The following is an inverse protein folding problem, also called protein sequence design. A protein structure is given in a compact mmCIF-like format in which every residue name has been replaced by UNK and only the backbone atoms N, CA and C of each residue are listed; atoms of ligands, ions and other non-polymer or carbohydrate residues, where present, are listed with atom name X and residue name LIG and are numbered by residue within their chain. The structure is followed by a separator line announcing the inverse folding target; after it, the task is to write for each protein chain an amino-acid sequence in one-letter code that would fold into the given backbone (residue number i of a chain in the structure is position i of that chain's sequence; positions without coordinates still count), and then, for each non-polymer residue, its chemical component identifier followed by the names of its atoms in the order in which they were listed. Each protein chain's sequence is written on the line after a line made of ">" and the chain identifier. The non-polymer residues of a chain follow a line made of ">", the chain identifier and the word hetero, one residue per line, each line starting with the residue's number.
data_IF_639972322771
#
_entry.id   IF_639972322771
#
_cell.length_a   1.000
_cell.length_b   1.000
_cell.length_c   1.000
_cell.angle_alpha   90.00
_cell.angle_beta   90.00
_cell.angle_gamma   90.00
#
_symmetry.space_group_name_H-M   'P 1'
#
loop_
_entity.id
_entity.type
_entity.pdbx_description
1 polymer ?
#
# COMPACT_ATOMS: atom_id res chain seq x y z
N UNK A 1 -27.30 -22.88 18.28
CA UNK A 1 -26.45 -23.83 17.85
C UNK A 1 -24.94 -23.56 17.71
N UNK A 2 -24.13 -23.80 18.32
CA UNK A 2 -22.46 -23.61 18.63
C UNK A 2 -21.98 -23.38 17.08
N UNK A 3 -21.58 -22.57 16.20
CA UNK A 3 -20.69 -22.87 14.95
C UNK A 3 -19.50 -23.08 16.25
N UNK A 4 -18.73 -24.62 15.84
CA UNK A 4 -17.45 -24.92 16.23
C UNK A 4 -16.59 -24.25 15.55
N UNK A 5 -15.63 -22.88 15.88
CA UNK A 5 -14.54 -22.72 15.57
C UNK A 5 -13.45 -23.42 15.55
N UNK A 6 -12.65 -23.99 14.52
CA UNK A 6 -11.46 -24.97 14.48
C UNK A 6 -10.85 -23.66 15.10
N UNK A 7 -10.15 -24.66 16.18
CA UNK A 7 -9.02 -24.31 16.85
C UNK A 7 -7.78 -23.21 16.40
N UNK A 8 -7.13 -22.85 16.27
CA UNK A 8 -6.17 -22.16 15.48
C UNK A 8 -6.52 -21.36 13.86
N UNK A 9 -8.08 -20.70 13.75
CA UNK A 9 -8.29 -20.46 12.14
C UNK A 9 -8.95 -18.37 12.80
N UNK A 10 -9.22 -17.82 14.25
CA UNK A 10 -9.35 -16.83 14.83
C UNK A 10 -8.50 -16.33 13.24
N UNK A 11 -9.28 -14.80 13.57
CA UNK A 11 -8.47 -14.09 13.01
C UNK A 11 -7.84 -13.78 13.32
N UNK A 12 -6.81 -12.70 13.14
CA UNK A 12 -5.38 -12.17 13.74
C UNK A 12 -5.10 -11.25 13.86
N UNK A 13 -6.21 -10.81 14.98
CA UNK A 13 -6.01 -9.32 15.62
C UNK A 13 -5.37 -8.64 15.49
N UNK A 14 -3.57 -8.79 15.47
CA UNK A 14 -2.55 -8.28 15.13
C UNK A 14 -2.34 -7.32 13.75
N UNK A 15 -2.98 -8.53 12.38
CA UNK A 15 -3.24 -8.02 11.56
C UNK A 15 -4.39 -6.96 11.20
N UNK A 16 -4.87 -7.26 11.53
CA UNK A 16 -6.43 -6.03 11.87
C UNK A 16 -5.74 -4.62 12.60
N UNK A 17 -5.68 -5.06 13.19
CA UNK A 17 -4.79 -3.25 14.01
C UNK A 17 -4.01 -2.60 12.98
N UNK A 18 -2.99 -3.48 12.93
CA UNK A 18 -1.84 -2.67 11.80
C UNK A 18 -2.41 -2.20 10.26
N UNK A 19 -3.12 -3.07 9.79
CA UNK A 19 -3.71 -2.88 8.35
C UNK A 19 -4.89 -1.48 9.24
N UNK A 20 -5.72 -1.13 10.12
CA UNK A 20 -6.02 -0.40 10.67
C UNK A 20 -5.29 0.89 10.65
N UNK A 21 -3.80 0.80 11.27
CA UNK A 21 -3.09 1.63 11.38
C UNK A 21 -2.79 2.16 10.02
N UNK A 22 -2.39 1.38 8.97
CA UNK A 22 -1.77 2.28 7.68
C UNK A 22 -3.01 2.79 7.00
N UNK A 23 -4.11 2.73 7.13
CA UNK A 23 -5.83 3.13 6.58
C UNK A 23 -5.39 3.95 6.91
N UNK A 24 -5.83 4.58 8.33
CA UNK A 24 -5.09 5.89 9.00
C UNK A 24 -4.06 6.61 8.41
N UNK A 25 -3.16 5.81 8.63
CA UNK A 25 -1.63 7.16 7.61
C UNK A 25 -1.94 7.08 6.26
N UNK A 26 -2.88 6.26 5.55
CA UNK A 26 -2.55 6.54 4.12
C UNK A 26 -3.40 7.56 3.73
N UNK A 27 -4.58 8.06 4.12
CA UNK A 27 -5.25 9.42 4.55
C UNK A 27 -4.16 10.67 4.69
N UNK A 28 -3.82 10.43 5.64
CA UNK A 28 -2.78 11.44 5.48
C UNK A 28 -2.15 12.15 4.43
N UNK A 29 -1.67 10.81 3.64
CA UNK A 29 -1.03 11.26 2.08
C UNK A 29 -1.99 11.78 1.44
N UNK A 30 -3.45 11.20 1.11
CA UNK A 30 -3.91 11.70 0.13
C UNK A 30 -4.56 12.97 0.57
N UNK A 31 -4.88 13.30 2.15
CA UNK A 31 -4.95 14.88 2.37
C UNK A 31 -4.13 15.85 1.65
N UNK A 32 -2.98 15.33 1.67
CA UNK A 32 -1.71 16.19 1.62
C UNK A 32 -1.56 16.54 -0.10
N UNK A 33 -1.60 15.35 -0.71
CA UNK A 33 -2.04 15.12 -1.59
C UNK A 33 -2.54 16.88 -2.58
N UNK A 34 -4.03 16.58 -1.81
CA UNK A 34 -5.37 17.78 -1.90
C UNK A 34 -5.00 18.90 -1.25
N UNK A 35 -4.00 18.93 -0.40
CA UNK A 35 -3.49 20.25 0.26
C UNK A 35 -2.58 20.93 -1.05
N UNK A 36 -1.86 20.52 -1.90
CA UNK A 36 -1.18 20.95 -3.02
C UNK A 36 0.34 20.71 -1.84
N UNK A 37 0.87 20.49 -0.96
CA UNK A 37 1.71 20.22 -0.26
C UNK A 37 2.91 19.30 -0.72
N UNK A 38 3.98 19.52 -0.99
CA UNK A 38 4.93 18.92 -1.59
C UNK A 38 5.31 17.37 -0.85
N UNK A 39 5.57 16.52 -1.58
CA UNK A 39 6.14 15.09 -1.36
C UNK A 39 7.31 15.05 -0.58
N UNK A 40 8.00 16.11 0.10
CA UNK A 40 9.25 16.36 0.52
C UNK A 40 9.75 17.65 0.96
N UNK A 41 11.15 17.76 0.95
CA UNK A 41 11.55 19.00 0.72
C UNK A 41 12.49 19.01 2.41
N UNK A 42 12.78 20.28 2.53
CA UNK A 42 13.92 20.84 3.67
C UNK A 42 12.76 21.28 4.70
N UNK A 43 11.52 21.49 4.92
CA UNK A 43 10.69 21.42 5.55
C UNK A 43 10.32 20.10 6.81
N UNK A 44 11.10 19.94 8.09
CA UNK A 44 10.68 18.31 8.89
C UNK A 44 9.75 18.34 8.81
N UNK A 45 8.14 19.12 9.22
CA UNK A 45 6.70 18.83 9.20
C UNK A 45 6.24 18.20 8.24
N UNK A 46 6.70 18.75 6.59
CA UNK A 46 6.10 18.24 5.28
C UNK A 46 6.59 16.82 5.22
N UNK A 47 8.06 17.12 5.44
CA UNK A 47 9.08 15.57 5.52
C UNK A 47 8.36 14.45 6.25
N UNK A 48 8.05 14.70 7.51
CA UNK A 48 7.80 13.03 8.10
C UNK A 48 6.47 13.37 7.86
N UNK A 49 5.69 14.17 7.52
CA UNK A 49 4.00 14.10 7.13
C UNK A 49 4.20 13.02 5.81
N UNK A 50 4.77 13.37 5.15
CA UNK A 50 4.97 12.16 3.74
C UNK A 50 5.62 11.08 4.09
N UNK A 51 6.75 10.87 5.33
CA UNK A 51 7.77 9.42 5.64
C UNK A 51 6.70 8.81 6.17
N UNK A 52 6.19 9.46 7.12
CA UNK A 52 5.32 8.06 7.96
C UNK A 52 3.78 7.41 7.20
N UNK A 53 3.80 7.57 5.91
CA UNK A 53 2.93 7.15 4.61
C UNK A 53 3.25 6.15 3.58
N UNK A 54 4.83 6.34 3.93
CA UNK A 54 5.80 5.03 3.37
C UNK A 54 5.53 4.10 4.07
N UNK A 55 5.00 3.66 4.72
CA UNK A 55 4.34 2.62 5.75
C UNK A 55 3.55 1.81 4.75
N UNK A 56 2.42 2.69 4.43
CA UNK A 56 1.19 1.73 3.57
C UNK A 56 1.06 1.11 2.94
N UNK A 57 1.40 1.43 1.59
CA UNK A 57 1.86 0.42 0.33
C UNK A 57 2.85 -0.89 0.95
N UNK A 58 3.81 -1.08 1.57
CA UNK A 58 4.49 -2.25 2.03
C UNK A 58 3.44 -3.25 2.70
N UNK A 59 2.77 -2.57 3.67
CA UNK A 59 1.68 -3.61 4.32
C UNK A 59 1.48 -3.49 3.77
N UNK A 60 0.36 -3.08 3.07
CA UNK A 60 -0.87 -3.62 2.22
C UNK A 60 -0.55 -4.84 1.69
N UNK A 61 0.29 -4.55 1.06
CA UNK A 61 0.91 -5.95 0.12
C UNK A 61 1.10 -7.12 0.59
N UNK A 62 1.64 -6.55 1.78
CA UNK A 62 2.23 -7.81 2.13
C UNK A 62 1.74 -8.60 3.35
N UNK A 63 0.55 -8.15 3.95
CA UNK A 63 -0.67 -8.78 4.41
C UNK A 63 -1.63 -9.07 3.49
N UNK A 64 -1.87 -8.79 2.68
CA UNK A 64 -2.91 -9.27 1.20
C UNK A 64 -1.93 -10.37 1.51
N UNK A 65 -0.54 -10.76 0.69
CA UNK A 65 -0.28 -12.24 0.79
C UNK A 65 -0.69 -12.67 2.03
N UNK A 66 -0.34 -12.11 2.92
CA UNK A 66 -0.15 -13.35 4.23
C UNK A 66 -2.08 -13.59 4.69
N UNK A 67 -2.68 -12.66 4.54
CA UNK A 67 -4.29 -12.69 4.17
C UNK A 67 -4.55 -13.98 3.53
N UNK A 68 -4.28 -14.01 2.09
CA UNK A 68 -4.47 -14.86 0.88
C UNK A 68 -4.38 -16.45 1.60
N UNK A 69 -3.10 -16.53 2.15
CA UNK A 69 -2.32 -17.60 3.12
C UNK A 69 -3.26 -18.27 3.99
N UNK A 70 -3.98 -17.00 4.94
CA UNK A 70 -4.72 -17.56 5.64
C UNK A 70 -5.87 -18.39 5.32
N UNK A 71 -6.49 -17.48 4.30
CA UNK A 71 -7.92 -17.53 3.43
C UNK A 71 -7.67 -18.94 3.02
N UNK A 72 -6.22 -19.15 2.45
CA UNK A 72 -6.15 -20.46 1.42
C UNK A 72 -6.02 -21.69 2.33
N UNK A 73 -6.05 -21.45 3.74
CA UNK A 73 -6.10 -22.88 4.79
C UNK A 73 -7.22 -22.82 5.50
N UNK A 74 -8.12 -21.66 5.32
CA UNK A 74 -9.84 -21.94 6.07
C UNK A 74 -10.16 -22.68 5.14
N UNK A 75 -10.38 -22.71 3.28
CA UNK A 75 -10.86 -23.15 2.52
C UNK A 75 -10.93 -24.74 2.49
N UNK A 76 -9.04 -25.02 3.00
CA UNK A 76 -8.48 -26.10 1.96
C UNK A 76 -8.50 -26.34 1.22
N UNK A 77 -8.92 -25.73 -0.15
CA UNK A 77 -8.64 -26.30 -1.32
C UNK A 77 -8.15 -24.80 -2.18
N UNK A 78 -7.00 -25.70 -3.09
CA UNK A 78 -5.84 -24.46 -3.66
C UNK A 78 -6.71 -23.80 -4.71
N UNK A 79 -7.68 -24.55 -5.36
CA UNK A 79 -8.29 -24.12 -6.29
C UNK A 79 -9.58 -23.14 -6.25
N UNK A 80 -10.18 -23.09 -4.93
CA UNK A 80 -11.18 -22.50 -4.45
C UNK A 80 -10.14 -21.02 -4.27
N UNK A 81 -9.29 -21.29 -3.75
CA UNK A 81 -8.36 -20.12 -3.77
C UNK A 81 -7.52 -19.15 -4.86
N UNK A 82 -7.17 -19.66 -5.56
CA UNK A 82 -6.49 -19.27 -7.24
C UNK A 82 -7.96 -18.54 -7.93
N UNK A 83 -9.38 -19.31 -7.62
CA UNK A 83 -10.30 -18.34 -7.83
C UNK A 83 -10.49 -17.34 -7.32
N UNK A 84 -10.46 -17.36 -5.83
CA UNK A 84 -10.54 -15.99 -5.34
C UNK A 84 -9.87 -15.04 -5.73
N UNK A 85 -8.26 -15.49 -5.93
CA UNK A 85 -6.85 -14.67 -5.76
C UNK A 85 -7.19 -13.66 -7.60
N UNK A 86 -7.57 -14.70 -8.37
CA UNK A 86 -7.84 -14.07 -9.82
C UNK A 86 -9.33 -13.44 -9.78
N UNK A 87 -10.29 -13.61 -9.36
CA UNK A 87 -11.51 -12.99 -8.97
C UNK A 87 -11.35 -11.45 -8.89
N UNK A 88 -10.98 -11.61 -7.89
CA UNK A 88 -10.58 -10.04 -6.43
C UNK A 88 -9.58 -9.66 -7.52
N UNK A 89 -8.63 -10.08 -7.56
CA UNK A 89 -7.51 -9.27 -8.67
C UNK A 89 -7.53 -8.73 -9.63
N UNK A 90 -8.29 -9.20 -10.74
CA UNK A 90 -8.82 -8.92 -11.75
C UNK A 90 -10.18 -7.61 -11.37
N UNK A 91 -10.96 -7.62 -10.39
CA UNK A 91 -11.81 -6.88 -9.43
C UNK A 91 -10.82 -5.62 -9.02
N UNK A 92 -10.49 -5.79 -8.61
CA UNK A 92 -9.51 -4.50 -8.04
C UNK A 92 -8.59 -3.86 -9.15
N UNK A 93 -8.29 -4.30 -10.63
CA UNK A 93 -7.74 -3.59 -11.56
C UNK A 93 -8.69 -2.98 -12.38
N UNK A 94 -10.14 -3.76 -12.20
CA UNK A 94 -11.22 -3.00 -12.69
C UNK A 94 -11.41 -1.70 -12.84
N UNK A 95 -11.82 -1.74 -11.07
CA UNK A 95 -12.20 -0.36 -9.92
C UNK A 95 -10.91 0.47 -10.04
N UNK A 96 -9.75 0.36 -10.05
CA UNK A 96 -8.65 1.29 -10.02
C UNK A 96 -8.70 1.86 -11.06
N UNK A 97 -8.75 1.11 -12.47
CA UNK A 97 -9.03 2.02 -13.72
C UNK A 97 -9.96 2.55 -14.07
N UNK A 98 -11.32 2.61 -13.05
CA UNK A 98 -12.45 3.28 -13.59
C UNK A 98 -12.89 4.09 -12.18
N UNK A 99 -13.40 3.73 -11.07
CA UNK A 99 -14.47 3.85 -9.99
C UNK A 99 -13.17 4.84 -9.05
N UNK A 100 -11.92 4.02 -8.90
CA UNK A 100 -11.26 4.63 -8.00
C UNK A 100 -10.37 5.82 -8.86
N UNK A 101 -9.88 5.55 -10.00
CA UNK A 101 -9.65 7.04 -11.11
C UNK A 101 -10.97 7.93 -10.71
N UNK A 102 -12.21 7.71 -11.43
CA UNK A 102 -13.23 9.16 -10.88
C UNK A 102 -13.22 9.70 -9.37
N UNK A 103 -12.96 8.48 -8.78
CA UNK A 103 -12.72 9.11 -6.96
C UNK A 103 -11.55 10.21 -6.97
N UNK A 104 -10.45 9.78 -7.47
CA UNK A 104 -9.29 10.60 -7.53
C UNK A 104 -9.39 12.55 -7.71
N UNK A 105 -9.91 12.24 -9.38
CA UNK A 105 -9.92 13.22 -10.62
C UNK A 105 -11.13 14.18 -10.46
N UNK A 106 -12.55 13.24 -10.62
CA UNK A 106 -14.04 13.71 -10.49
C UNK A 106 -14.16 14.29 -11.84
N UNK A 107 -13.47 13.50 -12.44
CA UNK A 107 -13.15 13.95 -14.64
C UNK A 107 -13.89 12.65 -15.33
N UNK A 108 -14.44 12.21 -15.90
CA UNK A 108 -15.11 11.35 -16.55
C UNK A 108 -14.47 11.24 -18.19
N UNK A 109 -13.32 12.10 -17.99
CA UNK A 109 -12.68 12.08 -19.95
C UNK A 109 -11.30 10.82 -19.09
N UNK A 110 -11.95 9.94 -19.76
CA UNK A 110 -10.72 8.63 -19.89
C UNK A 110 -9.61 8.45 -21.00
N UNK A 111 -10.06 9.67 -21.50
CA UNK A 111 -8.70 9.43 -23.21
C UNK A 111 -7.61 10.51 -22.71
N UNK A 112 -8.11 10.98 -21.54
CA UNK A 112 -6.76 12.07 -21.64
C UNK A 112 -5.40 11.56 -20.20
N UNK A 113 -6.19 10.63 -19.26
CA UNK A 113 -5.64 10.17 -18.05
C UNK A 113 -6.69 9.13 -17.39
N UNK A 114 -5.22 7.90 -17.02
CA UNK A 114 -6.11 6.72 -16.19
C UNK A 114 -4.44 6.65 -15.21
N UNK A 115 -4.89 6.24 -14.15
CA UNK A 115 -4.22 5.70 -13.20
C UNK A 115 -3.74 4.21 -13.12
N UNK A 116 -2.57 3.59 -13.37
CA UNK A 116 -2.14 2.26 -12.47
C UNK A 116 -1.92 2.71 -10.96
N UNK A 117 -2.46 2.73 -10.56
CA UNK A 117 -1.77 3.00 -9.07
C UNK A 117 -2.03 1.87 -8.12
N UNK A 118 -2.17 1.92 -6.68
CA UNK A 118 -1.83 0.97 -5.59
C UNK A 118 -2.52 -0.13 -5.82
N UNK A 119 -4.11 -0.08 -6.53
CA UNK A 119 -4.86 -1.01 -6.21
C UNK A 119 -5.49 -1.92 -7.77
N UNK A 120 -4.34 -1.17 -8.30
CA UNK A 120 -4.12 -1.59 -10.06
C UNK A 120 -2.93 -2.57 -9.59
N UNK A 121 -1.94 -2.28 -8.93
CA UNK A 121 -0.94 -3.15 -8.67
C UNK A 121 -1.22 -4.23 -8.01
N UNK A 122 -1.91 -3.82 -6.77
CA UNK A 122 -2.35 -4.83 -5.74
C UNK A 122 -2.76 -6.37 -6.27
N UNK A 123 -3.90 -5.72 -7.16
CA UNK A 123 -4.85 -6.57 -8.39
C UNK A 123 -3.91 -7.73 -8.86
N UNK A 124 -2.96 -7.11 -9.60
CA UNK A 124 -2.05 -7.90 -10.71
C UNK A 124 -1.20 -8.86 -9.87
N UNK A 125 -0.74 -8.05 -8.72
CA UNK A 125 0.15 -9.17 -7.65
C UNK A 125 -1.01 -10.25 -7.16
N UNK A 126 -2.06 -10.67 -7.09
CA UNK A 126 -3.13 -11.30 -6.74
C UNK A 126 -3.12 -12.53 -7.41
N UNK A 127 -3.47 -11.89 -8.84
CA UNK A 127 -3.25 -12.36 -10.01
C UNK A 127 -1.66 -13.76 -10.05
N UNK A 128 -0.94 -12.76 -9.93
CA UNK A 128 0.14 -13.62 -10.23
C UNK A 128 0.24 -14.41 -8.94
N UNK A 129 0.00 -13.97 -7.64
CA UNK A 129 0.26 -14.71 -6.54
C UNK A 129 -0.29 -16.24 -7.26
N UNK A 130 -1.51 -16.05 -7.97
CA UNK A 130 -2.28 -17.31 -8.01
C UNK A 130 -1.53 -17.83 -8.59
N UNK A 131 0.18 -18.07 -9.49
CA UNK A 131 0.34 -19.22 -10.09
C UNK A 131 1.43 -20.03 -9.25
N UNK A 132 1.40 -19.54 -7.82
CA UNK A 132 2.80 -19.63 -6.89
C UNK A 132 1.97 -20.88 -5.53
N UNK A 133 0.20 -20.37 -5.56
CA UNK A 133 0.07 -20.95 -4.40
C UNK A 133 -0.61 -22.20 -3.92
N UNK A 134 0.00 -23.35 -5.05
CA UNK A 134 0.42 -24.35 -5.03
C UNK A 134 1.42 -25.21 -4.57
N UNK A 135 2.24 -24.43 -4.44
CA UNK A 135 3.89 -24.67 -3.45
C UNK A 135 3.74 -24.47 -2.51
N UNK A 136 4.61 -24.83 -1.63
CA UNK A 136 4.94 -24.81 -0.16
C UNK A 136 4.95 -23.36 0.34
N UNK A 137 4.77 -22.91 1.48
CA UNK A 137 4.70 -21.75 1.36
C UNK A 137 5.76 -20.90 1.79
N UNK A 138 6.93 -21.40 2.07
CA UNK A 138 8.43 -21.40 2.52
C UNK A 138 8.88 -20.91 0.64
N UNK A 139 8.21 -22.04 -0.16
CA UNK A 139 9.25 -21.96 -0.97
C UNK A 139 8.56 -20.66 -1.99
N UNK A 140 7.36 -19.99 -2.05
CA UNK A 140 6.63 -18.93 -2.35
C UNK A 140 7.38 -17.47 -1.52
N UNK A 141 7.09 -17.93 -0.28
CA UNK A 141 8.24 -16.66 0.77
C UNK A 141 10.04 -16.22 -0.04
N UNK A 142 10.30 -17.62 -0.41
CA UNK A 142 11.77 -17.47 -0.92
C UNK A 142 11.80 -17.09 -2.26
N UNK A 143 10.65 -17.12 -3.31
CA UNK A 143 10.60 -16.75 -4.31
C UNK A 143 10.71 -15.06 -4.42
N UNK A 144 9.85 -15.08 -3.44
CA UNK A 144 9.28 -13.75 -2.85
C UNK A 144 10.81 -12.70 -2.47
N UNK A 145 11.04 -13.08 -2.05
CA UNK A 145 12.24 -12.79 -1.33
C UNK A 145 13.41 -12.54 -2.35
N UNK A 146 13.70 -13.26 -3.30
CA UNK A 146 14.59 -13.38 -4.17
C UNK A 146 13.91 -12.48 -5.55
N UNK A 147 12.82 -11.83 -6.07
CA UNK A 147 11.85 -11.37 -6.44
C UNK A 147 12.30 -10.35 -6.02
N UNK A 148 12.55 -9.73 -4.80
CA UNK A 148 12.99 -8.46 -4.17
C UNK A 148 14.07 -8.30 -4.06
N UNK A 149 15.37 -8.87 -3.99
CA UNK A 149 16.94 -8.85 -4.33
C UNK A 149 17.43 -8.62 -5.53
N UNK A 150 17.01 -9.57 -6.21
CA UNK A 150 17.26 -9.76 -7.65
C UNK A 150 16.61 -8.67 -8.71
N UNK A 151 15.61 -7.64 -7.86
CA UNK A 151 15.01 -6.83 -9.09
C UNK A 151 15.55 -6.21 -9.58
N UNK A 152 17.00 -5.46 -9.50
CA UNK A 152 17.23 -4.63 -10.09
C UNK A 152 17.78 -5.21 -11.58
N UNK A 153 18.25 -6.57 -11.18
CA UNK A 153 18.92 -7.02 -12.09
C UNK A 153 17.68 -7.16 -14.09
N UNK A 154 16.62 -6.80 -13.47
CA UNK A 154 15.30 -6.09 -14.20
C UNK A 154 15.46 -5.19 -14.92
N UNK A 155 16.66 -4.15 -14.84
CA UNK A 155 17.43 -2.58 -14.96
C UNK A 155 17.87 -3.10 -16.90
N UNK A 156 18.65 -4.04 -16.64
CA UNK A 156 19.06 -4.90 -17.64
C UNK A 156 18.75 -5.38 -18.48
N UNK A 157 17.38 -5.56 -18.80
CA UNK A 157 17.15 -6.67 -19.52
C UNK A 157 17.03 -5.41 -21.04
N UNK A 158 16.19 -4.16 -20.81
CA UNK A 158 16.06 -3.42 -21.82
C UNK A 158 17.21 -2.77 -22.10
N UNK A 159 18.30 -2.73 -22.00
CA UNK A 159 19.81 -2.62 -22.09
C UNK A 159 20.45 -3.63 -23.18
N UNK A 160 19.49 -5.06 -22.71
CA UNK A 160 20.24 -6.07 -23.73
C UNK A 160 19.49 -6.60 -24.75
N UNK A 161 18.15 -5.90 -24.96
CA UNK A 161 17.28 -6.25 -25.91
C UNK A 161 18.07 -5.28 -27.34
N UNK A 162 17.84 -6.17 -28.41
CA UNK A 162 17.75 -5.38 -29.74
C UNK A 162 16.42 -4.06 -29.81
N UNK A 163 16.47 -3.41 -30.74
CA UNK A 163 15.94 -1.64 -30.88
C UNK A 163 14.50 -2.05 -31.15
N UNK A 164 14.38 -3.43 -32.07
CA UNK A 164 12.75 -3.64 -32.76
C UNK A 164 12.34 -3.84 -31.73
N UNK A 165 12.97 -4.78 -30.63
CA UNK A 165 12.04 -5.77 -29.48
C UNK A 165 11.77 -4.52 -28.45
N UNK A 166 12.80 -3.93 -28.32
CA UNK A 166 12.93 -2.86 -27.51
C UNK A 166 11.77 -1.89 -27.60
N UNK A 167 11.46 -1.30 -29.37
CA UNK A 167 9.98 -0.67 -29.26
C UNK A 167 8.98 -1.15 -29.40
N UNK A 168 8.84 -2.33 -29.36
CA UNK A 168 7.53 -3.33 -28.87
C UNK A 168 7.39 -3.80 -27.81
N UNK A 169 8.48 -4.25 -27.00
CA UNK A 169 8.00 -4.54 -25.58
C UNK A 169 7.73 -3.17 -24.78
N UNK A 170 8.48 -2.02 -24.64
CA UNK A 170 8.69 -1.19 -24.16
C UNK A 170 7.86 -0.72 -23.33
N UNK A 171 6.51 -0.25 -23.68
CA UNK A 171 5.43 0.11 -23.14
C UNK A 171 5.26 -1.04 -22.26
N UNK A 172 5.31 -2.89 -22.58
CA UNK A 172 4.95 -3.40 -21.65
C UNK A 172 5.46 -3.87 -20.16
N UNK A 173 6.93 -3.31 -20.53
CA UNK A 173 8.21 -3.47 -19.17
C UNK A 173 8.07 -2.64 -18.64
N UNK A 174 7.35 -0.92 -18.76
CA UNK A 174 7.30 -0.20 -17.51
C UNK A 174 6.24 -0.76 -16.52
N UNK A 175 5.10 -1.50 -17.09
CA UNK A 175 4.52 -2.24 -15.99
C UNK A 175 5.17 -3.36 -15.40
N UNK A 176 6.07 -3.82 -15.54
CA UNK A 176 6.97 -4.55 -15.14
C UNK A 176 7.55 -4.22 -13.99
N UNK A 177 8.64 -3.21 -14.95
CA UNK A 177 9.40 -2.33 -13.90
C UNK A 177 10.03 -1.56 -14.53
N UNK A 178 10.18 -0.71 -13.87
CA UNK A 178 10.76 1.22 -14.57
C UNK A 178 11.96 0.54 -15.08
N UNK A 179 12.32 0.97 -16.02
CA UNK A 179 13.22 0.89 -17.29
C UNK A 179 13.91 2.40 -17.76
N UNK A 180 12.90 3.57 -17.92
CA UNK A 180 13.24 4.85 -18.17
C UNK A 180 12.73 4.98 -19.98
N UNK A 181 11.98 3.57 -20.39
CA UNK A 181 11.21 3.97 -21.17
C UNK A 181 10.07 4.64 -21.15
N UNK A 182 9.64 5.37 -22.60
CA UNK A 182 8.38 6.20 -22.43
C UNK A 182 7.27 5.18 -22.17
N UNK A 183 6.49 5.09 -21.18
CA UNK A 183 5.00 4.21 -21.22
C UNK A 183 4.08 4.90 -21.99
N UNK A 184 2.85 4.23 -22.59
CA UNK A 184 1.91 4.99 -23.07
C UNK A 184 1.58 6.32 -22.47
N UNK A 185 1.09 7.18 -23.72
CA UNK A 185 1.16 8.87 -23.04
C UNK A 185 -0.31 8.66 -21.83
N UNK A 186 -1.49 7.99 -22.27
CA UNK A 186 -2.49 8.01 -22.03
C UNK A 186 -2.63 7.63 -20.22
N UNK A 187 -1.39 6.48 -19.58
CA UNK A 187 -1.92 5.65 -18.79
C UNK A 187 -0.75 6.34 -17.86
N UNK A 188 -0.74 6.89 -16.66
CA UNK A 188 0.23 6.94 -15.24
C UNK A 188 0.54 5.87 -14.64
N UNK A 189 1.78 5.34 -15.03
CA UNK A 189 2.30 3.74 -14.04
C UNK A 189 2.85 4.51 -12.90
N UNK A 190 2.10 4.70 -11.95
CA UNK A 190 2.57 4.85 -10.11
C UNK A 190 3.77 3.68 -9.61
N UNK A 191 2.42 2.79 -9.83
CA UNK A 191 3.13 1.27 -9.45
C UNK A 191 3.76 0.15 -10.36
N UNK A 192 4.58 0.18 -10.57
CA UNK A 192 5.61 -1.07 -11.44
C UNK A 192 4.94 -2.27 -10.56
N UNK A 193 4.90 -3.76 -11.07
CA UNK A 193 4.74 -4.99 -10.92
C UNK A 193 5.55 -5.64 -9.52
N UNK A 194 7.09 -5.81 -10.25
CA UNK A 194 8.14 -6.39 -9.62
C UNK A 194 8.63 -6.12 -8.28
N UNK A 195 8.84 -5.43 -8.03
CA UNK A 195 8.82 -5.59 -6.02
C UNK A 195 7.63 -5.45 -5.66
N UNK A 196 6.74 -5.26 -6.32
CA UNK A 196 5.39 -5.60 -4.99
C UNK A 196 4.75 -7.31 -5.38
N UNK A 197 5.19 -7.82 -6.28
CA UNK A 197 4.86 -9.25 -6.49
C UNK A 197 5.73 -9.81 -5.19
N UNK A 198 7.25 -9.58 -5.20
CA UNK A 198 7.76 -10.44 -4.12
C UNK A 198 7.35 -10.34 -3.25
N UNK A 199 6.93 -8.71 -2.81
CA UNK A 199 6.23 -8.95 -1.14
C UNK A 199 5.15 -9.22 -0.91
N UNK A 200 4.46 -9.57 -1.90
CA UNK A 200 3.08 -10.36 -1.33
C UNK A 200 3.47 -11.73 -1.74
N UNK A 201 4.46 -11.79 -2.20
CA UNK A 201 5.11 -13.77 -1.73
C UNK A 201 5.57 -13.87 -0.86
N UNK A 202 6.31 -12.76 -0.12
CA UNK A 202 6.90 -13.14 1.11
C UNK A 202 5.83 -12.96 2.04
N UNK A 203 5.00 -12.24 1.76
CA UNK A 203 3.55 -11.98 3.10
C UNK A 203 3.07 -13.31 3.39
N UNK A 204 2.85 -13.81 1.88
CA UNK A 204 2.25 -15.21 1.78
C UNK A 204 3.09 -16.19 2.70
N UNK A 205 4.47 -16.54 2.27
CA UNK A 205 5.10 -17.22 3.38
C UNK A 205 5.39 -17.30 4.27
N UNK A 206 5.40 -15.38 5.04
CA UNK A 206 4.86 -15.08 6.75
C UNK A 206 3.65 -15.74 7.14
N UNK A 207 2.82 -15.86 6.39
CA UNK A 207 1.36 -16.13 6.69
C UNK A 207 1.32 -17.76 7.63
N UNK A 208 2.40 -18.41 7.62
CA UNK A 208 2.94 -19.83 8.17
C UNK A 208 3.47 -19.29 9.35
N UNK A 209 3.82 -18.42 9.46
CA UNK A 209 4.35 -17.51 10.92
C UNK A 209 3.62 -17.26 11.68
N UNK A 210 1.96 -16.38 11.41
CA UNK A 210 1.12 -16.04 12.00
C UNK A 210 0.11 -17.06 12.88
N UNK A 211 0.55 -18.54 12.08
CA UNK A 211 -0.21 -20.01 13.19
C UNK A 211 0.47 -20.32 13.99
N UNK A 212 1.85 -19.86 14.38
CA UNK A 212 2.66 -20.08 15.07
C UNK A 212 2.54 -20.19 16.93
N UNK A 213 2.62 -20.67 17.70
CA UNK A 213 2.73 -20.70 18.80
C UNK A 213 3.25 -19.31 19.66
N UNK A 214 2.56 -18.31 20.29
CA UNK A 214 2.81 -16.65 20.41
C UNK A 214 4.09 -16.73 20.79
N UNK A 215 4.97 -17.38 21.54
CA UNK A 215 6.06 -17.57 21.86
C UNK A 215 6.61 -17.35 20.87
N UNK A 216 6.56 -18.79 20.09
CA UNK A 216 8.04 -18.78 18.83
C UNK A 216 7.44 -17.85 17.43
N UNK A 217 6.18 -17.51 17.65
CA UNK A 217 5.91 -15.98 16.56
C UNK A 217 6.46 -15.09 16.98
N UNK A 218 6.26 -14.40 18.20
CA UNK A 218 6.77 -13.72 18.86
C UNK A 218 8.69 -13.56 18.49
N UNK A 219 8.81 -14.43 18.83
CA UNK A 219 10.43 -14.53 18.92
C UNK A 219 11.00 -13.87 17.14
N UNK A 220 9.97 -14.55 16.09
CA UNK A 220 10.50 -14.69 14.73
C UNK A 220 9.69 -13.29 14.49
N UNK A 221 8.84 -12.86 14.44
CA UNK A 221 8.22 -11.48 14.20
C UNK A 221 9.57 -10.51 14.60
N UNK A 222 9.93 -10.82 15.96
CA UNK A 222 10.77 -9.57 16.60
C UNK A 222 12.52 -10.15 15.80
N UNK A 223 12.82 -11.33 15.71
CA UNK A 223 14.13 -11.73 14.57
C UNK A 223 14.24 -10.79 13.55
N UNK A 224 13.23 -11.00 12.64
CA UNK A 224 12.68 -10.93 10.97
C UNK A 224 12.95 -9.50 11.17
N UNK A 225 11.68 -8.49 11.67
CA UNK A 225 11.64 -7.23 11.80
C UNK A 225 13.06 -6.29 12.48
N UNK A 226 13.41 -6.90 13.71
CA UNK A 226 14.85 -6.20 13.93
C UNK A 226 16.31 -6.12 13.16
N UNK A 227 16.01 -7.53 12.70
CA UNK A 227 17.07 -7.77 11.32
C UNK A 227 17.43 -6.71 10.43
N UNK A 228 15.86 -6.93 9.85
CA UNK A 228 15.78 -5.85 8.70
C UNK A 228 15.76 -4.27 8.93
N UNK A 229 15.63 -3.60 10.44
CA UNK A 229 15.71 -2.71 10.68
C UNK A 229 17.45 -2.07 10.87
N UNK A 230 18.35 -3.52 11.76
CA UNK A 230 19.57 -3.03 11.61
C UNK A 230 20.05 -3.37 10.04
N UNK A 231 19.97 -4.03 9.50
CA UNK A 231 20.40 -4.51 8.19
C UNK A 231 20.00 -2.69 7.27
N UNK A 232 18.74 -2.42 6.97
CA UNK A 232 18.72 -1.05 6.99
C UNK A 232 19.52 0.57 7.18
N UNK A 233 20.05 -0.01 8.74
CA UNK A 233 20.49 1.23 9.15
C UNK A 233 21.89 1.02 8.80
N UNK A 234 23.06 -0.11 8.92
CA UNK A 234 23.78 -0.59 8.47
C UNK A 234 24.21 0.23 7.00
N UNK A 235 22.94 -0.45 6.19
CA UNK A 235 23.57 -0.61 4.57
C UNK A 235 23.50 0.87 4.41
N UNK A 236 22.15 1.61 4.75
CA UNK A 236 21.56 2.87 4.09
C UNK A 236 22.81 4.20 4.54
N UNK A 237 23.33 3.58 6.15
CA UNK A 237 24.54 4.69 6.20
C UNK A 237 25.79 4.70 5.83
N UNK A 238 26.20 2.95 5.53
CA UNK A 238 27.74 2.70 4.97
C UNK A 238 27.15 3.57 3.56
N UNK A 239 26.35 3.48 2.70
CA UNK A 239 26.04 3.91 1.28
C UNK A 239 26.50 5.63 1.47
N UNK A 240 25.00 5.97 2.76
CA UNK A 240 25.57 7.88 2.48
C UNK A 240 26.93 8.13 2.77
N UNK A 241 27.51 7.56 3.81
CA UNK A 241 29.08 8.08 3.79
C UNK A 241 29.81 7.48 2.52
N UNK A 242 29.22 6.72 2.19
CA UNK A 242 30.92 6.70 1.06
C UNK A 242 30.60 7.27 0.00
N UNK A 243 29.06 7.95 -0.35
CA UNK A 243 28.61 8.57 -1.43
C UNK A 243 29.63 9.96 -1.37
N UNK A 244 30.00 11.00 -2.37
CA UNK A 244 30.20 12.31 -2.61
C UNK A 244 29.55 13.14 -1.54
N UNK A 245 30.63 13.65 -1.29
CA UNK A 245 30.08 15.09 -0.45
C UNK A 245 29.63 15.90 -0.68
N UNK A 246 28.54 16.63 -0.57
CA UNK A 246 27.58 17.76 -1.06
C UNK A 246 27.40 18.83 0.25
N UNK A 247 28.52 20.22 -0.17
CA UNK A 247 28.01 21.28 0.47
C UNK A 247 26.37 21.31 1.20
N UNK A 248 25.82 21.53 0.32
CA UNK A 248 24.28 21.34 0.43
C UNK A 248 23.60 20.03 0.46
N UNK A 249 23.77 19.23 1.01
CA UNK A 249 23.43 17.88 1.23
C UNK A 249 22.35 18.13 2.60
N UNK A 250 21.11 17.78 2.74
CA UNK A 250 19.75 17.89 3.35
C UNK A 250 20.74 16.74 4.85
N UNK A 251 20.51 16.99 5.93
CA UNK A 251 20.87 16.41 7.16
C UNK A 251 20.75 14.97 7.02
N UNK A 252 21.68 14.29 7.50
CA UNK A 252 21.98 12.94 7.53
C UNK A 252 20.57 11.86 7.71
N UNK A 253 19.50 12.48 8.71
CA UNK A 253 18.15 11.77 9.34
C UNK A 253 17.43 12.02 7.77
N UNK A 254 17.41 12.70 7.43
CA UNK A 254 16.46 12.97 5.72
C UNK A 254 16.88 12.04 4.84
N UNK A 255 18.63 12.35 4.72
CA UNK A 255 19.42 11.27 3.58
C UNK A 255 19.02 10.05 3.82
N UNK A 256 19.21 9.24 4.88
CA UNK A 256 18.63 7.70 5.54
C UNK A 256 17.16 7.95 5.39
N UNK A 257 16.20 8.83 5.54
CA UNK A 257 14.56 8.05 5.57
C UNK A 257 14.17 8.69 4.13
N UNK A 258 14.70 9.05 3.30
CA UNK A 258 14.74 9.25 1.60
C UNK A 258 14.70 8.13 0.78
N UNK A 259 14.14 6.68 1.04
CA UNK A 259 14.37 5.66 0.64
C UNK A 259 13.21 6.00 -0.74
N UNK A 260 13.91 5.13 -2.16
CA UNK A 260 13.15 5.17 -3.08
C UNK A 260 12.14 4.32 -3.18
N UNK A 261 10.69 4.83 -3.44
CA UNK A 261 9.57 4.43 -3.34
C UNK A 261 9.05 3.45 -4.67
N UNK A 262 9.99 4.39 -5.88
CA UNK A 262 9.11 3.99 -7.39
C UNK A 262 10.09 3.90 -8.50
N UNK A 263 10.53 2.40 -8.78
CA UNK A 263 10.34 1.14 -7.51
C UNK A 263 10.86 1.16 -6.42
N UNK A 264 10.36 -0.05 -5.61
CA UNK A 264 10.06 0.51 -4.10
C UNK A 264 11.89 -0.43 -3.84
N UNK A 265 12.94 0.07 -3.41
CA UNK A 265 14.37 -0.51 -2.88
C UNK A 265 14.22 -1.40 -2.22
N UNK A 266 15.32 -2.10 -1.97
CA UNK A 266 15.58 -2.98 -1.24
C UNK A 266 15.36 -2.05 0.62
N UNK A 267 16.05 -1.14 0.18
CA UNK A 267 16.31 -0.23 1.35
C UNK A 267 14.88 0.55 2.37
N UNK A 268 13.80 0.62 0.99
CA UNK A 268 12.38 1.26 1.34
C UNK A 268 11.88 -0.17 1.91
N UNK A 269 11.83 -1.07 1.25
CA UNK A 269 11.37 -1.95 1.98
C UNK A 269 11.75 -2.85 3.28
N UNK A 270 13.00 -2.65 3.20
CA UNK A 270 13.38 -2.87 4.99
C UNK A 270 13.34 -2.04 5.86
N UNK A 271 13.45 -0.92 5.39
CA UNK A 271 13.01 0.92 6.35
C UNK A 271 11.16 0.50 6.86
N UNK A 272 10.15 -0.05 5.81
CA UNK A 272 9.10 -0.22 5.90
C UNK A 272 8.46 -1.46 6.72
N UNK A 273 8.96 -2.77 6.26
CA UNK A 273 8.19 -3.81 6.45
C UNK A 273 8.94 -4.35 7.37
N UNK A 274 10.20 -3.96 8.07
CA UNK A 274 11.17 -4.36 9.36
C UNK A 274 10.50 -3.80 10.55
N UNK A 275 10.01 -2.38 11.08
CA UNK A 275 9.14 -2.13 11.52
C UNK A 275 7.70 -2.75 11.87
N UNK A 276 7.25 -2.88 10.56
CA UNK A 276 5.46 -3.55 10.37
C UNK A 276 5.45 -4.83 11.19
N UNK A 277 6.70 -5.32 10.73
CA UNK A 277 6.81 -6.99 11.12
C UNK A 277 7.16 -6.84 12.80
N UNK A 278 8.38 -5.74 13.48
CA UNK A 278 8.52 -6.23 14.64
C UNK A 278 7.56 -5.84 15.26
N UNK A 279 6.43 -4.95 15.05
CA UNK A 279 5.10 -4.50 15.63
C UNK A 279 4.21 -5.48 15.77
N UNK A 280 4.56 -6.57 14.90
CA UNK A 280 3.16 -7.72 15.27
C UNK A 280 2.56 -7.66 16.84
N UNK A 281 3.55 -8.46 17.53
CA UNK A 281 3.64 -8.70 18.93
C UNK A 281 2.91 -7.90 19.89
N UNK A 282 3.82 -6.48 19.39
CA UNK A 282 3.05 -5.40 20.32
C UNK A 282 1.24 -5.17 19.75
N UNK A 283 0.82 -5.48 18.80
CA UNK A 283 -0.40 -5.30 18.00
C UNK A 283 -1.34 -6.28 18.71
N UNK A 284 -0.72 -7.85 19.01
CA UNK A 284 -1.43 -8.58 19.56
C UNK A 284 -2.06 -8.28 21.04
N UNK A 285 -0.82 -7.65 21.55
CA UNK A 285 -1.11 -7.15 23.08
C UNK A 285 -1.95 -6.26 22.95
N UNK A 286 -2.44 -5.27 22.16
CA UNK A 286 -2.82 -4.43 22.17
C UNK A 286 -4.24 -3.94 22.89
N UNK A 287 -4.94 -3.29 23.48
CA UNK A 287 -6.51 -3.51 23.97
C UNK A 287 -6.62 -1.75 24.01
N UNK A 288 -7.94 -2.07 24.05
CA UNK A 288 -8.75 -0.57 24.41
C UNK A 288 -8.96 0.03 23.39
N UNK A 289 -9.46 1.27 23.64
CA UNK A 289 -10.68 2.12 22.58
C UNK A 289 -10.17 2.48 20.98
N UNK A 290 -8.75 2.60 21.22
CA UNK A 290 -7.93 2.95 19.70
C UNK A 290 -7.71 1.47 19.50
N UNK A 291 -7.23 0.35 19.85
CA UNK A 291 -7.08 -0.83 19.09
C UNK A 291 -8.21 -1.22 18.76
N UNK A 292 -9.32 -0.58 19.43
CA UNK A 292 -10.72 -1.22 18.65
C UNK A 292 -11.08 -0.31 17.35
N UNK A 293 -10.80 1.22 17.36
CA UNK A 293 -11.46 1.61 16.37
C UNK A 293 -10.23 1.29 14.86
N UNK A 294 -8.87 0.80 15.31
CA UNK A 294 -7.92 0.32 14.15
C UNK A 294 -8.52 -0.90 13.61
N UNK A 295 -8.92 -1.82 14.45
CA UNK A 295 -9.99 -3.02 13.81
C UNK A 295 -11.17 -2.64 13.38
N UNK A 296 -11.59 -1.90 13.42
CA UNK A 296 -13.08 -1.34 12.68
C UNK A 296 -12.53 -1.40 11.25
N UNK A 297 -11.32 -0.56 10.95
CA UNK A 297 -10.61 0.41 9.64
C UNK A 297 -9.98 -1.08 9.02
N UNK A 298 -9.59 -1.75 9.44
CA UNK A 298 -8.95 -3.10 9.14
C UNK A 298 -9.44 -4.22 8.61
N UNK A 299 -10.95 -4.09 9.90
CA UNK A 299 -11.63 -5.08 8.81
C UNK A 299 -12.60 -4.89 7.66
N UNK A 300 -11.83 -4.15 7.13
CA UNK A 300 -12.73 -2.92 5.91
C UNK A 300 -12.12 -2.27 4.89
N UNK A 301 -11.12 -2.76 5.13
CA UNK A 301 -10.02 -1.99 4.26
C UNK A 301 -9.79 -1.68 2.93
N UNK A 302 -10.67 -2.82 1.73
CA UNK A 302 -10.59 -2.05 0.70
C UNK A 302 -12.28 -0.89 0.83
N UNK A 303 -13.42 -1.61 1.59
CA UNK A 303 -14.53 -0.18 1.02
C UNK A 303 -14.16 1.05 1.98
N UNK A 304 -12.98 0.92 2.91
CA UNK A 304 -12.30 2.27 3.91
C UNK A 304 -11.90 2.87 1.99
N UNK A 305 -10.91 2.43 1.45
CA UNK A 305 -10.01 2.41 0.00
C UNK A 305 -10.94 3.04 -0.69
N UNK A 306 -12.16 2.66 -0.97
CA UNK A 306 -12.69 3.40 -2.23
C UNK A 306 -13.97 4.48 -1.54
N UNK A 307 -14.02 5.04 0.05
CA UNK A 307 -14.92 6.08 0.35
C UNK A 307 -14.13 7.22 0.17
N UNK A 308 -12.27 6.90 0.64
CA UNK A 308 -11.68 8.19 1.50
C UNK A 308 -11.26 9.18 0.44
N UNK A 309 -10.65 8.51 -0.72
CA UNK A 309 -10.67 9.52 -2.27
C UNK A 309 -11.35 9.98 -2.23
N UNK A 310 -12.95 9.59 -2.57
CA UNK A 310 -13.50 10.85 -3.42
C UNK A 310 -14.22 12.04 -1.64
N UNK A 311 -13.98 11.54 -0.36
CA UNK A 311 -14.34 12.41 0.76
C UNK A 311 -13.36 12.95 0.59
N UNK A 312 -12.27 12.73 0.73
CA UNK A 312 -11.28 13.87 0.82
C UNK A 312 -11.26 14.59 -0.68
N UNK A 313 -11.50 14.35 -1.81
CA UNK A 313 -11.54 14.87 -2.61
C UNK A 313 -13.12 16.40 -2.61
N UNK A 314 -13.91 15.51 -1.95
CA UNK A 314 -15.18 16.81 -1.76
C UNK A 314 -15.03 17.49 -0.55
N UNK A 315 -14.00 17.16 0.81
CA UNK A 315 -13.39 17.83 1.56
C UNK A 315 -12.22 19.16 0.93
N UNK A 316 -11.64 18.95 0.31
CA UNK A 316 -10.84 19.45 -0.33
C UNK A 316 -11.78 20.51 -1.09
N UNK A 317 -12.74 20.15 -1.98
CA UNK A 317 -13.34 21.32 -2.84
C UNK A 317 -13.83 22.51 -1.49
N UNK A 318 -14.57 22.01 -0.68
CA UNK A 318 -15.26 22.34 0.59
C UNK A 318 -14.48 23.48 0.67
N UNK A 319 -12.99 22.96 1.35
CA UNK A 319 -11.73 24.01 1.50
C UNK A 319 -11.50 25.72 0.79
N UNK A 320 -11.31 24.55 -0.45
CA UNK A 320 -10.93 25.64 -1.66
C UNK A 320 -12.30 26.53 -1.49
N UNK A 321 -13.53 26.51 -1.66
CA UNK A 321 -14.61 27.30 -1.63
C UNK A 321 -14.37 27.76 -0.41
N UNK A 322 -14.48 27.35 0.46
CA UNK A 322 -14.58 28.54 1.79
C UNK A 322 -13.55 29.73 2.04
N UNK A 323 -12.32 29.37 1.34
CA UNK A 323 -11.07 29.57 1.35
C UNK A 323 -11.17 31.25 0.35
N UNK A 324 -11.58 30.45 -0.77
CA UNK A 324 -11.58 31.36 -1.80
C UNK A 324 -12.93 31.62 -2.76
N UNK A 325 -13.93 31.23 -2.40
CA UNK A 325 -15.26 31.60 -2.75
C UNK A 325 -15.57 30.26 -4.28
N UNK A 326 -14.36 29.80 -4.65
CA UNK A 326 -14.15 29.22 -5.83
C UNK A 326 -13.86 27.29 -5.44
N UNK A 327 -14.02 26.58 -6.28
CA UNK A 327 -13.97 25.06 -5.74
C UNK A 327 -12.88 24.57 -6.57
N UNK A 328 -12.23 25.08 -7.30
CA UNK A 328 -10.93 24.97 -8.11
C UNK A 328 -10.89 23.95 -8.66
N UNK A 329 -11.76 23.05 -8.79
CA UNK A 329 -11.92 21.53 -9.63
C UNK A 329 -10.58 21.26 -10.42
N UNK A 330 -10.42 22.19 -10.96
CA UNK A 330 -9.59 22.21 -12.41
C UNK A 330 -7.94 21.71 -12.04
N UNK A 331 -7.72 21.91 -10.25
CA UNK A 331 -6.31 21.73 -9.86
C UNK A 331 -5.94 19.93 -9.57
N UNK A 332 -7.26 19.00 -9.88
CA UNK A 332 -7.53 17.72 -9.13
C UNK A 332 -7.83 16.83 -10.61
N UNK A 333 -8.19 17.07 -11.91
CA UNK A 333 -8.28 16.87 -12.68
C UNK A 333 -7.01 15.56 -13.17
N UNK A 334 -6.00 15.74 -12.60
CA UNK A 334 -4.96 14.58 -12.75
C UNK A 334 -4.67 14.47 -11.66
N UNK A 335 -5.16 14.10 -10.58
CA UNK A 335 -5.14 13.52 -9.47
C UNK A 335 -4.47 12.18 -9.37
N UNK A 336 -3.83 11.33 -8.44
CA UNK A 336 -2.59 12.30 -7.64
C UNK A 336 -1.65 13.06 -7.86
N UNK A 337 -1.37 13.66 -9.07
CA UNK A 337 -0.54 14.52 -9.67
C UNK A 337 -1.43 16.09 -9.75
N UNK A 338 -1.87 16.47 -8.58
CA UNK A 338 -2.43 17.67 -8.40
C UNK A 338 -1.83 19.06 -8.31
N UNK A 339 -2.64 19.99 -8.95
CA UNK A 339 -1.34 21.35 -9.70
C UNK A 339 -2.38 22.49 -9.42
N UNK A 340 -2.00 22.56 -7.32
CA UNK A 340 -2.30 23.58 -6.49
C UNK A 340 -1.34 24.34 -6.53
N UNK A 341 -1.70 25.69 -7.13
CA UNK A 341 -0.75 26.85 -6.81
C UNK A 341 0.17 26.98 -5.64
N UNK A 342 0.96 28.12 -5.45
CA UNK A 342 1.91 27.98 -3.77
C UNK A 342 1.55 28.88 -3.23
N UNK A 343 0.60 30.17 -3.58
CA UNK A 343 -0.12 30.81 -2.73
C UNK A 343 -1.38 30.10 -2.18
N UNK A 344 -2.13 29.00 -2.79
CA UNK A 344 -3.31 28.13 -2.46
C UNK A 344 -3.13 26.96 -1.84
N UNK A 345 -1.73 26.70 -1.54
CA UNK A 345 -1.28 25.67 -0.72
C UNK A 345 -1.84 25.61 0.72
N UNK A 346 -2.33 24.71 1.32
CA UNK A 346 -2.64 24.65 2.67
C UNK A 346 -1.29 24.44 3.14
N UNK A 347 -1.69 24.57 4.86
CA UNK A 347 -1.28 24.79 5.91
C UNK A 347 -0.97 23.51 6.53
N UNK A 348 -0.17 23.04 7.64
CA UNK A 348 -0.29 21.96 7.70
C UNK A 348 -0.90 21.66 8.90
N UNK A 349 -1.89 22.46 9.97
CA UNK A 349 -2.83 22.65 11.11
C UNK A 349 -4.00 22.32 10.10
N UNK A 350 -4.20 22.91 8.90
CA UNK A 350 -5.25 22.79 7.79
C UNK A 350 -5.16 21.47 7.75
N UNK A 351 -4.18 20.64 6.99
CA UNK A 351 -4.26 19.63 6.50
C UNK A 351 -5.12 18.42 7.35
N UNK A 352 -3.87 19.05 8.95
CA UNK A 352 -4.63 17.68 9.81
C UNK A 352 -5.64 18.26 10.70
N UNK A 353 -6.27 19.28 10.32
CA UNK A 353 -7.66 19.39 11.00
C UNK A 353 -8.76 18.53 9.97
N UNK A 354 -8.07 18.52 8.56
CA UNK A 354 -9.48 18.16 7.54
C UNK A 354 -8.95 16.41 7.59
N UNK A 355 -7.64 16.32 7.73
CA UNK A 355 -7.93 14.95 7.98
C UNK A 355 -8.21 14.34 9.40
N UNK A 356 -8.77 14.40 10.32
CA UNK A 356 -9.40 14.13 11.53
C UNK A 356 -11.05 14.22 10.83
N UNK A 357 -10.90 15.40 10.52
CA UNK A 357 -12.39 14.73 10.38
C UNK A 357 -13.20 13.83 9.47
N UNK A 358 -12.10 13.78 8.26
CA UNK A 358 -12.15 12.71 6.99
C UNK A 358 -12.19 11.29 7.70
N UNK A 359 -11.27 11.48 8.87
CA UNK A 359 -10.83 9.90 9.46
C UNK A 359 -12.10 9.74 10.36
N UNK A 360 -12.64 10.53 11.07
CA UNK A 360 -13.49 10.82 11.62
C UNK A 360 -14.63 10.03 10.96
N UNK A 361 -15.29 10.95 9.90
CA UNK A 361 -16.40 10.27 9.20
C UNK A 361 -16.28 9.01 8.50
N UNK A 362 -14.97 8.50 8.30
CA UNK A 362 -14.59 6.81 8.16
C UNK A 362 -15.10 5.93 8.64
N UNK A 363 -14.72 6.60 10.14
CA UNK A 363 -14.98 5.68 11.28
C UNK A 363 -16.58 5.17 11.46
N UNK A 364 -17.42 6.20 11.21
CA UNK A 364 -18.83 6.03 11.08
C UNK A 364 -19.08 4.91 10.49
N UNK A 365 -19.24 5.32 8.80
CA UNK A 365 -19.32 4.78 7.37
C UNK A 365 -18.23 3.16 7.48
N UNK A 366 -17.05 2.61 7.90
CA UNK A 366 -17.16 1.77 8.17
C UNK A 366 -17.23 1.15 9.59
N UNK A 367 -17.49 1.18 10.56
CA UNK A 367 -18.38 0.78 11.74
C UNK A 367 -19.71 0.64 11.19
N UNK A 368 -20.69 1.01 10.07
CA UNK A 368 -22.17 0.60 9.84
C UNK A 368 -21.54 -0.57 8.92
N UNK A 369 -20.55 -0.20 7.93
CA UNK A 369 -20.34 -1.28 7.13
C UNK A 369 -19.83 -2.78 7.74
N UNK A 370 -19.25 -2.47 8.77
CA UNK A 370 -18.46 -3.99 9.70
C UNK A 370 -19.94 -4.56 10.05
N UNK A 371 -20.81 -3.86 10.68
CA UNK A 371 -22.01 -4.48 10.89
C UNK A 371 -22.81 -5.57 9.83
N UNK A 372 -22.74 -4.44 8.76
CA UNK A 372 -23.96 -5.21 8.04
C UNK A 372 -23.20 -6.26 7.53
N UNK A 373 -21.90 -6.27 6.80
CA UNK A 373 -21.11 -8.06 7.01
C UNK A 373 -21.67 -8.46 8.28
N UNK A 374 -21.81 -8.64 9.07
CA UNK A 374 -21.99 -9.23 10.16
C UNK A 374 -23.47 -9.88 9.69
N UNK A 375 -24.27 -8.96 9.84
CA UNK A 375 -25.69 -9.41 9.43
C UNK A 375 -26.17 -9.70 8.44
N UNK A 376 -25.35 -9.83 7.30
CA UNK A 376 -25.59 -10.36 5.98
C UNK A 376 -24.37 -11.37 5.28
N UNK A 377 -24.11 -12.63 6.16
CA UNK A 377 -23.35 -13.65 5.92
C UNK A 377 -23.92 -14.36 4.36
N UNK A 378 -24.76 -14.67 4.12
CA UNK A 378 -25.49 -14.97 2.95
C UNK A 378 -24.89 -14.71 1.56
N UNK A 379 -24.55 -12.86 2.00
CA UNK A 379 -24.21 -12.27 0.62
C UNK A 379 -22.67 -12.32 0.34
N UNK A 380 -22.42 -13.70 -0.56
CA UNK A 380 -21.51 -13.66 -1.17
C UNK A 380 -20.07 -12.63 -1.72
N UNK A 381 -20.54 -11.82 -1.84
CA UNK A 381 -20.09 -10.38 -2.65
C UNK A 381 -19.17 -9.57 -1.92
N UNK A 382 -19.72 -9.80 -0.13
CA UNK A 382 -19.06 -8.94 0.25
C UNK A 382 -17.61 -9.40 1.01
N UNK A 383 -17.57 -10.66 0.50
CA UNK A 383 -16.03 -11.10 0.61
C UNK A 383 -14.61 -10.28 0.02
N UNK A 384 -15.28 -9.75 -1.00
CA UNK A 384 -14.59 -8.88 -2.28
C UNK A 384 -14.62 -7.80 -2.10
N UNK A 385 -14.69 -6.92 -0.97
CA UNK A 385 -15.23 -5.63 -0.70
C UNK A 385 -14.81 -5.61 1.06
#
# INVERSE_FOLDING_TARGET
>A
MSSSELPGLARVRSVDILRGAVMVLMAIDHVRVYSGLPAGGPDPGIFFTRWITHFCAPAFVFFAGAGAFLYGKKQGDSGALVRYLVTRGLLLVFLELTLIRFGWTFNLNYSEFVLAGVIWMLGWCMVLLALFVRLRPVAVGIIGLSIIFLQQLLSLVPRILPDSLRASVGGFWEFMYSSGLEPWPWISILYVLVPWIGVMAAGYGFGAILLLEPEKRKRLCLRIGLSAIALFLVVASVLIFSGPASPDAPPFIFRLLSQQKYPASQLFLMMTLGPTIALIPLAEKARGRLAEVLIVFGRVPFFYYLLHIPLIHISALVVNFLRASAMHQEWYVHAPFASVPGDSRWSLPLLYLVFVIDVVMLYFACRWYVRYKVNHPENKWLKYV
#
